data_IF_770292082827
#
_entry.id   IF_770292082827
#
_cell.length_a   1.000
_cell.length_b   1.000
_cell.length_c   1.000
_cell.angle_alpha   90.00
_cell.angle_beta   90.00
_cell.angle_gamma   90.00
#
_symmetry.space_group_name_H-M   'P 1'
#
loop_
_entity.id
_entity.type
_entity.pdbx_description
1 polymer ?
#
# COMPACT_ATOMS: atom_id res chain seq x y z
N UNK A 1 -29.45 -15.53 31.51
CA UNK A 1 -28.68 -14.37 31.33
C UNK A 1 -27.84 -14.24 30.45
N UNK A 2 -28.49 -13.45 29.08
CA UNK A 2 -28.25 -13.60 28.17
C UNK A 2 -27.72 -12.29 27.49
N UNK A 3 -26.10 -12.76 26.88
CA UNK A 3 -24.85 -11.43 26.81
C UNK A 3 -25.90 -10.76 25.39
N UNK A 4 -25.88 -9.82 25.76
CA UNK A 4 -26.15 -8.44 24.62
C UNK A 4 -25.28 -8.36 23.47
N UNK A 5 -25.36 -8.72 22.24
CA UNK A 5 -24.59 -8.56 21.03
C UNK A 5 -24.30 -7.39 20.92
N UNK A 6 -23.47 -6.73 21.18
CA UNK A 6 -22.77 -5.31 20.20
C UNK A 6 -22.75 -5.08 19.13
N UNK A 7 -24.32 -4.58 18.48
CA UNK A 7 -23.89 -4.39 17.28
C UNK A 7 -23.07 -3.18 16.76
N UNK A 8 -22.22 -3.40 15.89
CA UNK A 8 -21.58 -2.37 15.30
C UNK A 8 -22.12 -1.27 14.85
N UNK A 9 -21.44 0.16 15.10
CA UNK A 9 -22.48 0.74 14.46
C UNK A 9 -22.65 0.83 12.95
N UNK A 10 -23.49 1.16 11.97
CA UNK A 10 -23.86 1.45 10.93
C UNK A 10 -23.04 2.20 10.17
N UNK A 11 -21.71 2.41 9.91
CA UNK A 11 -21.06 3.44 8.87
C UNK A 11 -21.83 4.58 7.90
N UNK A 12 -21.94 5.89 7.88
CA UNK A 12 -22.30 6.63 7.00
C UNK A 12 -21.52 7.18 6.07
N UNK A 13 -20.19 6.52 6.63
CA UNK A 13 -19.15 6.89 5.66
C UNK A 13 -18.67 6.27 4.17
N UNK A 14 -19.85 5.20 4.27
CA UNK A 14 -19.65 4.23 2.65
C UNK A 14 -19.75 5.44 1.83
N UNK A 15 -20.75 6.47 1.48
CA UNK A 15 -21.41 6.62 0.64
C UNK A 15 -19.79 7.68 0.03
N UNK A 16 -19.52 8.35 0.67
CA UNK A 16 -18.26 9.45 0.05
C UNK A 16 -16.98 8.40 -0.32
N UNK A 17 -16.45 7.47 -0.26
CA UNK A 17 -16.04 6.33 -1.08
C UNK A 17 -16.18 6.02 -2.06
N UNK A 18 -17.55 5.04 -1.87
CA UNK A 18 -18.43 4.94 -3.11
C UNK A 18 -18.29 5.84 -4.16
N UNK A 19 -18.88 7.07 -3.85
CA UNK A 19 -18.82 8.43 -4.49
C UNK A 19 -17.75 9.07 -5.44
N UNK A 20 -16.08 8.42 -4.80
CA UNK A 20 -14.95 8.83 -5.19
C UNK A 20 -14.70 7.87 -5.69
N UNK A 21 -14.64 6.73 -5.39
CA UNK A 21 -14.54 5.38 -6.08
C UNK A 21 -15.46 5.42 -7.33
N UNK A 22 -16.53 5.77 -7.43
CA UNK A 22 -17.62 5.31 -8.68
C UNK A 22 -16.88 6.98 -9.81
N UNK A 23 -16.24 7.97 -8.87
CA UNK A 23 -15.57 9.30 -10.06
C UNK A 23 -14.00 8.57 -10.40
N UNK A 24 -13.67 7.79 -9.80
CA UNK A 24 -12.66 6.61 -10.26
C UNK A 24 -12.77 5.71 -11.46
N UNK A 25 -13.85 4.99 -11.51
CA UNK A 25 -14.24 3.92 -12.01
C UNK A 25 -15.14 4.66 -13.37
N UNK A 26 -15.84 6.02 -13.14
CA UNK A 26 -16.49 6.56 -14.79
C UNK A 26 -15.27 7.52 -15.42
N UNK A 27 -14.10 7.71 -14.72
CA UNK A 27 -12.89 8.29 -15.39
C UNK A 27 -11.68 7.07 -16.17
N UNK A 28 -11.94 5.94 -15.59
CA UNK A 28 -11.98 4.71 -16.26
C UNK A 28 -12.72 4.45 -17.90
N UNK A 29 -12.63 5.29 -18.55
CA UNK A 29 -12.68 4.49 -19.85
C UNK A 29 -12.04 4.08 -20.22
N UNK A 30 -12.11 2.56 -20.28
CA UNK A 30 -11.37 1.46 -20.98
C UNK A 30 -9.95 1.44 -21.46
N UNK A 31 -9.28 1.04 -20.32
CA UNK A 31 -7.33 0.69 -21.25
C UNK A 31 -7.83 0.05 -22.69
N UNK A 32 -8.70 -0.52 -23.10
CA UNK A 32 -8.36 -0.90 -24.35
C UNK A 32 -10.37 -0.68 -25.33
N UNK A 33 -11.15 0.52 -24.67
CA UNK A 33 -12.17 0.68 -25.29
C UNK A 33 -13.40 -0.21 -24.97
N UNK A 34 -13.16 -1.03 -23.63
CA UNK A 34 -13.80 -1.93 -23.26
C UNK A 34 -14.11 -1.88 -21.80
N UNK A 35 -15.58 -1.80 -21.27
CA UNK A 35 -15.93 -1.84 -19.93
C UNK A 35 -15.66 -2.73 -18.47
N UNK A 36 -14.82 -2.09 -17.46
CA UNK A 36 -14.46 -3.55 -17.20
C UNK A 36 -15.78 -3.88 -16.24
N UNK A 37 -16.61 -5.39 -16.93
CA UNK A 37 -17.39 -5.58 -15.85
C UNK A 37 -17.16 -5.96 -14.58
N UNK A 38 -17.39 -5.89 -13.54
CA UNK A 38 -17.22 -6.42 -12.06
C UNK A 38 -17.75 -7.58 -11.97
N UNK A 39 -18.18 -8.26 -12.78
CA UNK A 39 -18.84 -9.49 -12.24
C UNK A 39 -18.15 -10.85 -12.82
N UNK A 40 -16.60 -10.78 -13.64
CA UNK A 40 -16.10 -12.56 -14.08
C UNK A 40 -15.24 -12.60 -12.90
N UNK A 41 -15.94 -13.10 -12.07
CA UNK A 41 -14.77 -14.05 -11.08
C UNK A 41 -14.79 -15.50 -11.78
N UNK A 42 -13.51 -15.51 -12.53
CA UNK A 42 -13.01 -17.20 -12.69
C UNK A 42 -12.97 -16.93 -14.47
N UNK A 43 -11.41 -16.45 -14.95
CA UNK A 43 -10.77 -17.23 -15.75
C UNK A 43 -9.27 -16.38 -15.96
N UNK A 44 -8.20 -17.69 -15.97
CA UNK A 44 -6.42 -16.34 -16.23
C UNK A 44 -6.84 -16.09 -17.56
N UNK A 45 -7.63 -15.17 -17.94
CA UNK A 45 -7.87 -14.67 -19.38
C UNK A 45 -6.52 -13.63 -19.11
N UNK A 46 -5.72 -13.35 -19.87
CA UNK A 46 -4.86 -12.54 -20.38
C UNK A 46 -5.00 -11.18 -20.29
N UNK A 47 -5.02 -10.91 -19.08
CA UNK A 47 -5.35 -9.17 -18.54
C UNK A 47 -4.65 -8.27 -18.97
N UNK A 48 -4.36 -7.62 -20.44
CA UNK A 48 -3.34 -6.64 -20.79
C UNK A 48 -2.90 -6.16 -19.59
N UNK A 49 -1.13 -6.32 -19.93
CA UNK A 49 -0.58 -5.36 -19.04
C UNK A 49 -1.00 -3.67 -19.13
N UNK A 50 -1.19 -2.70 -17.71
CA UNK A 50 -0.92 -1.60 -17.63
C UNK A 50 -0.27 -1.05 -18.83
N UNK A 51 -0.56 0.08 -19.98
CA UNK A 51 0.60 0.63 -20.78
C UNK A 51 1.11 1.82 -19.85
N UNK A 52 2.31 1.94 -20.23
CA UNK A 52 2.55 2.82 -19.88
C UNK A 52 2.87 4.54 -20.19
N UNK A 53 2.27 4.42 -21.39
CA UNK A 53 1.22 5.96 -21.87
C UNK A 53 0.09 5.95 -21.71
N UNK A 54 -0.73 4.87 -21.15
CA UNK A 54 -1.75 5.20 -20.61
C UNK A 54 -2.05 6.01 -19.28
N UNK A 55 -3.34 6.42 -18.79
CA UNK A 55 -3.77 7.05 -17.72
C UNK A 55 -3.65 5.79 -16.74
N UNK A 56 -2.57 5.69 -16.07
CA UNK A 56 -2.23 4.71 -14.91
C UNK A 56 -2.75 4.87 -13.69
N UNK A 57 -3.35 5.92 -13.40
CA UNK A 57 -3.73 6.37 -11.91
C UNK A 57 -4.80 5.38 -11.71
N UNK A 58 -5.68 5.47 -12.93
CA UNK A 58 -7.17 4.83 -12.49
C UNK A 58 -6.71 3.25 -12.73
N UNK A 59 -6.00 3.09 -13.03
CA UNK A 59 -5.85 1.16 -13.29
C UNK A 59 -5.25 0.82 -11.55
N UNK A 60 -4.39 1.69 -10.93
CA UNK A 60 -3.94 1.39 -9.90
C UNK A 60 -4.87 1.50 -8.87
N UNK A 61 -4.97 2.72 -8.67
CA UNK A 61 -6.38 2.74 -7.78
C UNK A 61 -7.62 1.72 -7.58
N UNK A 62 -8.46 1.29 -9.07
CA UNK A 62 -8.98 0.19 -9.23
C UNK A 62 -8.83 -1.15 -8.95
N UNK A 63 -7.39 -1.29 -9.32
CA UNK A 63 -7.22 -2.47 -8.84
C UNK A 63 -6.84 -2.86 -6.87
N UNK A 64 -6.09 -1.76 -6.56
CA UNK A 64 -5.91 -1.88 -5.04
C UNK A 64 -6.93 -1.55 -4.37
N UNK A 65 -7.99 -0.45 -4.75
CA UNK A 65 -9.23 -0.05 -3.27
C UNK A 65 -10.48 -1.23 -3.87
N UNK A 66 -10.51 -1.37 -5.09
CA UNK A 66 -11.53 -1.73 -5.24
C UNK A 66 -11.51 -3.44 -5.91
N UNK A 67 -10.72 -3.90 -6.94
CA UNK A 67 -10.37 -5.26 -6.94
C UNK A 67 -9.85 -6.50 -5.98
N UNK A 68 -8.72 -5.80 -5.33
CA UNK A 68 -7.99 -6.21 -3.67
C UNK A 68 -8.91 -5.91 -2.81
N UNK A 69 -9.49 -4.63 -2.64
CA UNK A 69 -9.60 -3.99 -1.23
C UNK A 69 -9.11 -4.39 -0.22
N UNK A 70 -10.22 -4.46 1.13
CA UNK A 70 -9.48 -4.33 2.17
C UNK A 70 -9.31 -5.47 2.93
N UNK A 71 -10.08 -6.78 2.47
CA UNK A 71 -9.60 -8.05 2.99
C UNK A 71 -8.25 -8.40 2.25
N UNK A 72 -7.51 -7.98 0.87
CA UNK A 72 -6.78 -8.59 0.27
C UNK A 72 -5.49 -7.76 0.74
N UNK A 73 -5.61 -6.19 1.03
CA UNK A 73 -4.51 -5.51 1.41
C UNK A 73 -3.16 -5.89 2.11
N UNK A 74 -3.83 -6.44 3.12
CA UNK A 74 -2.82 -7.29 3.98
C UNK A 74 -2.65 -9.00 4.31
N UNK A 75 -3.52 -9.39 3.29
CA UNK A 75 -2.98 -11.14 3.53
C UNK A 75 -3.68 -11.45 1.74
N UNK A 76 -2.69 -11.05 1.30
CA UNK A 76 -2.33 -11.25 -0.23
C UNK A 76 -2.14 -12.79 -0.52
N UNK A 77 -2.76 -13.61 -1.35
CA UNK A 77 -2.41 -15.24 -1.92
C UNK A 77 -1.24 -14.91 -3.07
N UNK A 78 -0.78 -16.44 -3.17
CA UNK A 78 0.25 -16.62 -4.18
C UNK A 78 -0.02 -15.93 -5.70
N UNK A 79 -1.42 -16.27 -5.91
CA UNK A 79 -2.60 -15.95 -6.72
C UNK A 79 -2.62 -14.36 -7.36
N UNK A 80 -2.72 -13.60 -6.32
CA UNK A 80 -3.10 -11.91 -6.02
C UNK A 80 -2.18 -11.43 -6.67
N UNK A 81 -0.71 -11.98 -5.73
CA UNK A 81 1.13 -11.74 -5.52
C UNK A 81 1.08 -11.85 -7.75
N UNK A 82 0.62 -13.01 -8.11
CA UNK A 82 1.60 -13.17 -9.73
C UNK A 82 0.23 -12.45 -10.54
N UNK A 83 -0.80 -12.01 -9.91
CA UNK A 83 -1.44 -10.94 -10.74
C UNK A 83 -0.95 -9.55 -10.60
N UNK A 84 -0.95 -9.26 -9.43
CA UNK A 84 -0.13 -8.08 -9.76
C UNK A 84 1.17 -8.01 -10.34
N UNK A 85 2.25 -9.03 -10.16
CA UNK A 85 3.32 -8.82 -11.04
C UNK A 85 2.92 -8.83 -12.54
N UNK A 86 2.12 -9.42 -13.08
CA UNK A 86 1.57 -9.74 -14.56
C UNK A 86 0.95 -8.11 -14.84
N UNK A 87 0.63 -7.57 -14.07
CA UNK A 87 -0.48 -6.10 -14.13
C UNK A 87 0.51 -5.12 -14.19
N UNK A 88 1.12 -4.50 -13.52
CA UNK A 88 2.06 -4.03 -12.67
C UNK A 88 3.32 -3.85 -13.09
N UNK A 89 4.09 -5.03 -13.39
CA UNK A 89 5.87 -5.18 -13.22
C UNK A 89 6.04 -4.34 -14.47
N UNK A 90 5.67 -4.09 -15.58
CA UNK A 90 5.94 -3.60 -16.91
C UNK A 90 5.98 -1.52 -16.15
N UNK A 91 4.75 -1.11 -15.73
CA UNK A 91 4.54 0.76 -15.02
C UNK A 91 5.48 0.58 -14.49
N UNK A 92 6.12 -0.10 -13.09
CA UNK A 92 6.49 0.22 -12.04
C UNK A 92 8.01 0.32 -12.44
N UNK A 93 8.66 -0.53 -13.75
CA UNK A 93 9.64 -0.65 -13.72
C UNK A 93 10.19 0.50 -14.84
N UNK A 94 9.39 0.99 -15.55
CA UNK A 94 9.36 2.69 -15.93
C UNK A 94 9.34 3.95 -15.39
N UNK A 95 8.40 3.66 -14.42
CA UNK A 95 7.38 4.80 -13.11
C UNK A 95 9.08 5.03 -12.35
N UNK A 96 9.31 3.87 -11.93
CA UNK A 96 10.41 4.10 -10.58
C UNK A 96 12.09 5.05 -10.63
N UNK A 97 12.37 5.16 -11.97
CA UNK A 97 13.37 5.88 -12.26
C UNK A 97 12.96 7.59 -12.44
N UNK A 98 11.52 7.92 -12.18
CA UNK A 98 11.21 9.45 -12.13
C UNK A 98 11.14 9.60 -10.95
N UNK A 99 11.33 11.51 -10.59
CA UNK A 99 11.36 12.26 -9.83
C UNK A 99 10.38 11.91 -9.09
N UNK A 100 9.92 12.22 -7.43
CA UNK A 100 9.00 12.07 -6.45
C UNK A 100 8.16 13.26 -6.66
N UNK A 101 8.48 14.02 -7.46
CA UNK A 101 7.66 15.56 -7.76
C UNK A 101 7.25 15.39 -8.82
N UNK A 102 7.30 14.52 -9.90
CA UNK A 102 6.66 14.30 -11.13
C UNK A 102 4.75 12.87 -10.48
N UNK A 103 4.76 12.81 -9.56
CA UNK A 103 3.77 12.20 -8.86
C UNK A 103 3.35 12.79 -7.96
N UNK A 104 3.48 14.08 -8.12
CA UNK A 104 2.84 15.31 -6.30
C UNK A 104 1.88 16.33 -7.42
N UNK A 105 1.27 15.66 -8.70
CA UNK A 105 0.48 16.63 -9.45
C UNK A 105 -1.10 17.04 -8.36
N UNK A 106 -1.44 16.04 -8.01
CA UNK A 106 -3.03 16.10 -7.28
C UNK A 106 -2.97 14.46 -6.84
N UNK A 107 -3.42 14.79 -5.18
CA UNK A 107 -3.97 13.60 -4.58
C UNK A 107 -4.28 12.13 -5.17
N UNK A 108 -4.63 11.87 -5.90
CA UNK A 108 -5.30 10.60 -6.80
C UNK A 108 -3.81 10.27 -7.44
N UNK A 109 -3.22 11.26 -8.03
CA UNK A 109 -2.13 10.77 -8.82
C UNK A 109 -0.70 9.92 -7.43
N UNK A 110 -0.77 11.28 -6.53
CA UNK A 110 0.40 10.45 -5.33
C UNK A 110 -0.33 8.96 -4.46
N UNK A 111 -1.61 9.08 -4.28
CA UNK A 111 -1.79 8.21 -3.80
C UNK A 111 -1.19 6.75 -4.35
N UNK A 112 -2.09 6.95 -5.93
CA UNK A 112 -1.66 5.79 -6.91
C UNK A 112 -0.34 5.57 -7.24
N UNK A 113 0.71 6.75 -6.95
CA UNK A 113 2.06 6.28 -6.89
C UNK A 113 2.47 5.64 -5.52
N UNK A 114 2.26 6.09 -4.78
CA UNK A 114 1.97 5.55 -3.19
C UNK A 114 2.00 3.50 -3.35
N UNK A 115 0.97 3.42 -3.66
CA UNK A 115 0.68 2.34 -3.84
C UNK A 115 1.35 1.29 -4.89
N UNK A 116 1.62 2.02 -5.69
CA UNK A 116 2.46 1.33 -7.17
C UNK A 116 4.42 1.27 -6.52
N UNK A 117 4.86 2.04 -5.36
CA UNK A 117 5.63 2.09 -4.75
C UNK A 117 6.05 1.50 -3.39
N UNK A 118 5.26 1.70 -2.87
CA UNK A 118 5.29 0.81 -1.34
C UNK A 118 4.53 -0.47 -1.17
N UNK A 119 3.51 -0.50 -1.67
CA UNK A 119 2.26 -1.74 -1.69
C UNK A 119 2.39 -2.97 -2.79
N UNK A 120 2.59 -2.34 -3.78
CA UNK A 120 3.36 -3.14 -5.13
C UNK A 120 4.27 -4.36 -5.24
N UNK A 121 5.09 -3.69 -5.01
CA UNK A 121 6.72 -4.26 -4.85
C UNK A 121 6.58 -5.27 -3.93
N UNK A 122 5.83 -5.07 -2.39
CA UNK A 122 5.65 -6.18 -1.60
C UNK A 122 5.12 -7.49 -1.72
N UNK A 123 4.26 -7.25 -2.86
CA UNK A 123 3.33 -8.39 -3.42
C UNK A 123 4.14 -9.12 -4.68
N UNK A 124 4.58 -8.17 -5.94
CA UNK A 124 4.83 -8.82 -6.76
C UNK A 124 6.63 -9.19 -6.62
N UNK A 125 7.03 -8.87 -5.75
CA UNK A 125 8.30 -9.22 -5.22
C UNK A 125 8.66 -9.87 -4.12
N UNK A 126 7.92 -10.77 -3.24
CA UNK A 126 7.95 -11.06 -1.92
C UNK A 126 9.07 -12.15 -1.68
N UNK A 127 10.07 -11.75 -0.95
CA UNK A 127 11.05 -12.58 -0.39
C UNK A 127 12.09 -11.91 -1.17
N UNK A 128 12.08 -10.82 -2.44
CA UNK A 128 13.67 -10.83 -2.53
C UNK A 128 14.12 -9.11 -2.69
N UNK A 129 14.76 -8.49 -2.50
CA UNK A 129 15.42 -7.41 -2.50
C UNK A 129 14.70 -6.26 -3.25
N UNK A 130 14.14 -6.52 -4.13
CA UNK A 130 13.17 -5.38 -4.76
C UNK A 130 11.69 -4.92 -4.92
N UNK A 131 11.56 -6.16 -3.94
CA UNK A 131 10.14 -5.36 -2.54
C UNK A 131 10.76 -4.03 -1.98
N UNK A 132 11.77 -3.77 -1.52
CA UNK A 132 12.04 -2.75 -0.96
C UNK A 132 12.58 -1.61 -2.23
N UNK A 133 13.07 -2.21 -3.45
CA UNK A 133 13.35 -1.05 -4.21
C UNK A 133 13.46 0.74 -4.09
N UNK A 134 11.65 0.49 -4.12
CA UNK A 134 11.16 1.70 -4.13
C UNK A 134 10.82 2.53 -2.66
N UNK A 135 11.34 2.17 -1.67
CA UNK A 135 10.51 2.32 -0.25
C UNK A 135 11.12 4.01 -0.15
N UNK A 136 12.27 4.18 -0.29
CA UNK A 136 12.80 5.51 -0.87
C UNK A 136 12.41 7.06 -1.44
N UNK A 137 11.83 6.58 -2.70
CA UNK A 137 11.00 6.99 -3.17
C UNK A 137 9.77 7.19 -2.77
N UNK A 138 9.34 6.37 -2.55
CA UNK A 138 7.83 6.17 -1.23
C UNK A 138 7.25 7.07 -0.85
N UNK A 139 8.79 7.30 0.28
CA UNK A 139 8.79 8.30 1.04
C UNK A 139 8.50 9.27 0.62
N UNK A 140 9.35 9.73 -0.09
CA UNK A 140 9.54 11.58 -1.15
C UNK A 140 8.54 11.60 -1.40
N UNK A 141 7.69 11.14 -1.95
CA UNK A 141 5.89 11.48 -2.28
C UNK A 141 4.97 11.39 -1.46
N UNK A 142 5.28 10.45 -0.42
CA UNK A 142 4.25 10.85 1.37
C UNK A 142 4.91 12.11 1.64
N UNK A 143 6.20 12.54 1.97
CA UNK A 143 6.47 13.37 2.36
C UNK A 143 6.10 14.91 1.39
N UNK A 144 5.97 15.05 0.53
CA UNK A 144 5.57 15.70 -0.37
C UNK A 144 4.06 16.10 -0.83
N UNK A 145 3.66 14.37 -0.90
CA UNK A 145 1.75 14.46 -0.57
C UNK A 145 1.13 15.24 0.70
N UNK A 146 1.93 14.87 2.16
CA UNK A 146 1.41 15.21 3.48
C UNK A 146 1.67 17.14 3.27
N UNK A 147 2.87 17.45 3.27
CA UNK A 147 2.91 19.16 2.77
C UNK A 147 1.71 19.65 2.08
N UNK A 148 0.96 19.41 1.14
CA UNK A 148 0.57 19.60 0.66
C UNK A 148 -1.14 18.92 0.47
N UNK A 149 -1.32 18.40 1.84
CA UNK A 149 -2.52 17.93 2.47
C UNK A 149 -3.29 17.06 1.57
N UNK A 150 -2.82 16.19 0.45
CA UNK A 150 -3.23 15.30 0.15
C UNK A 150 -3.84 13.98 0.80
N UNK A 151 -3.68 13.62 1.61
CA UNK A 151 -3.90 12.26 2.81
C UNK A 151 -5.80 13.04 3.05
N UNK A 152 -5.71 14.52 3.28
CA UNK A 152 -6.66 14.77 3.59
C UNK A 152 -7.78 14.56 2.89
N UNK A 153 -8.02 14.67 1.50
CA UNK A 153 -8.95 14.29 0.65
C UNK A 153 -9.29 13.15 0.66
N UNK A 154 -8.89 11.87 1.27
CA UNK A 154 -9.54 10.88 1.49
C UNK A 154 -10.11 10.47 2.39
N UNK A 155 -11.02 9.24 2.68
CA UNK A 155 -11.28 8.40 3.92
C UNK A 155 -10.68 8.28 4.58
N UNK A 156 -10.60 8.04 5.73
CA UNK A 156 -9.95 7.38 7.06
C UNK A 156 -9.02 6.12 6.11
N UNK A 157 -9.69 5.74 5.82
CA UNK A 157 -9.78 4.32 5.63
C UNK A 157 -8.28 3.57 4.77
N UNK A 158 -8.62 4.84 3.57
CA UNK A 158 -7.40 4.77 2.66
C UNK A 158 -6.46 6.22 2.78
N UNK A 159 -6.32 6.95 4.10
CA UNK A 159 -5.34 7.71 4.42
C UNK A 159 -4.10 6.46 4.71
N UNK A 160 -4.10 5.58 5.51
CA UNK A 160 -3.18 4.85 6.51
C UNK A 160 -1.64 4.74 4.61
N UNK A 161 -1.92 4.46 3.64
CA UNK A 161 -1.78 4.54 2.50
C UNK A 161 -0.20 5.50 2.30
N UNK A 162 -0.80 7.20 2.78
CA UNK A 162 0.49 7.94 2.68
C UNK A 162 1.52 7.61 3.84
N UNK A 163 0.81 6.99 5.21
CA UNK A 163 1.82 7.19 6.59
C UNK A 163 2.57 5.73 6.61
N UNK A 164 1.93 4.77 5.53
CA UNK A 164 3.23 3.80 5.18
C UNK A 164 4.38 3.56 5.02
N UNK A 165 4.63 4.42 4.41
CA UNK A 165 6.22 5.07 3.81
C UNK A 165 7.56 5.01 4.91
N UNK A 166 6.55 5.91 5.79
CA UNK A 166 7.34 5.97 7.24
C UNK A 166 7.11 4.51 8.16
N UNK A 167 6.32 3.84 8.11
CA UNK A 167 6.17 2.62 8.66
C UNK A 167 7.19 1.41 8.44
N UNK A 168 7.56 1.37 6.86
CA UNK A 168 8.10 1.01 6.13
C UNK A 168 10.03 1.07 6.26
N UNK A 169 9.94 2.49 7.14
CA UNK A 169 11.76 3.12 6.56
C UNK A 169 12.42 1.91 7.91
N UNK A 170 13.20 1.72 7.95
CA UNK A 170 14.45 1.29 8.87
C UNK A 170 15.10 2.95 9.71
N UNK A 171 14.62 3.83 9.11
CA UNK A 171 15.20 5.35 9.95
C UNK A 171 14.22 5.59 10.74
N UNK A 172 15.07 5.76 12.32
CA UNK A 172 14.15 5.98 13.50
C UNK A 172 13.29 6.91 13.49
N UNK A 173 14.08 8.36 12.67
CA UNK A 173 13.08 9.54 12.58
C UNK A 173 11.77 9.26 11.68
N UNK A 174 11.54 8.73 10.95
CA UNK A 174 10.64 7.78 10.35
C UNK A 174 9.89 7.00 11.31
N UNK A 175 10.02 6.01 11.82
CA UNK A 175 9.19 5.52 12.55
C UNK A 175 8.37 6.19 13.77
N UNK A 176 9.58 7.45 14.58
CA UNK A 176 9.13 8.44 15.41
C UNK A 176 7.63 9.24 14.63
N UNK A 177 7.98 9.53 13.03
CA UNK A 177 7.09 10.20 12.74
C UNK A 177 5.37 9.27 12.11
N UNK A 178 6.00 8.05 11.96
CA UNK A 178 5.20 7.28 11.53
C UNK A 178 4.25 6.87 12.64
N UNK A 179 4.73 6.89 13.86
CA UNK A 179 3.92 6.64 15.13
C UNK A 179 2.99 8.16 15.54
N UNK A 180 3.61 9.13 15.11
CA UNK A 180 2.85 10.33 14.98
C UNK A 180 1.45 10.90 14.24
N UNK A 181 1.87 9.79 13.09
CA UNK A 181 0.63 9.78 12.25
C UNK A 181 -0.64 8.95 12.90
N UNK A 182 -0.21 8.16 13.07
CA UNK A 182 -1.00 6.98 13.43
C UNK A 182 -1.77 6.74 14.51
N UNK A 183 -0.98 7.93 15.77
CA UNK A 183 -1.79 8.39 17.06
C UNK A 183 -3.26 8.83 16.94
N UNK A 184 -3.45 9.73 15.50
CA UNK A 184 -4.75 10.03 15.65
C UNK A 184 -5.57 9.27 16.18
N UNK A 185 -6.88 9.48 16.54
CA UNK A 185 -8.53 8.79 16.57
C UNK A 185 -8.26 8.42 15.41
N UNK A 186 -9.13 7.06 15.33
CA UNK A 186 -9.36 6.20 14.37
C UNK A 186 -8.56 5.32 13.62
N UNK A 187 -7.13 5.07 13.53
CA UNK A 187 -6.12 4.42 13.59
C UNK A 187 -5.57 3.30 14.62
N UNK A 188 -6.04 3.23 15.25
CA UNK A 188 -6.16 2.56 17.01
C UNK A 188 -5.50 0.59 16.43
N UNK A 189 -5.73 0.35 15.30
CA UNK A 189 -5.65 -0.85 14.69
C UNK A 189 -4.05 -0.61 13.89
N UNK A 190 -3.58 0.41 13.26
CA UNK A 190 -2.45 0.77 12.15
C UNK A 190 -1.02 0.98 13.45
N UNK A 191 -2.04 1.68 14.56
CA UNK A 191 -0.67 2.07 15.72
C UNK A 191 -0.25 1.30 15.77
N UNK A 192 -0.75 0.13 16.68
CA UNK A 192 -0.25 -1.23 17.24
C UNK A 192 1.04 -1.89 15.87
N UNK A 193 0.73 -1.80 14.80
CA UNK A 193 1.71 -2.25 13.69
C UNK A 193 2.67 -1.29 13.71
N UNK A 194 2.43 0.19 13.88
CA UNK A 194 3.50 1.04 13.54
C UNK A 194 4.65 1.26 14.91
N UNK A 195 3.65 0.85 16.39
CA UNK A 195 4.36 0.77 17.61
C UNK A 195 5.49 -0.84 17.06
N UNK A 196 4.87 -2.06 16.80
CA UNK A 196 5.50 -2.78 16.77
C UNK A 196 6.62 -2.96 15.74
N UNK A 197 6.39 -1.92 14.47
CA UNK A 197 7.68 -1.73 14.06
C UNK A 197 8.67 -0.39 13.92
N UNK A 198 8.35 0.26 14.46
CA UNK A 198 9.15 1.29 15.70
C UNK A 198 9.96 0.94 16.83
N UNK A 199 9.35 -0.51 17.52
CA UNK A 199 10.26 -1.35 18.63
C UNK A 199 11.83 -2.20 17.65
N UNK A 200 11.25 -2.87 16.91
CA UNK A 200 12.23 -3.44 15.96
C UNK A 200 13.11 -2.53 15.39
N UNK A 201 12.64 -1.25 14.61
CA UNK A 201 13.69 -0.84 14.23
C UNK A 201 14.75 0.16 15.37
N UNK A 202 14.19 0.76 16.29
CA UNK A 202 14.39 0.96 17.48
C UNK A 202 15.78 0.03 18.19
N UNK A 203 15.19 -0.89 18.04
CA UNK A 203 16.05 -2.34 19.07
C UNK A 203 17.49 -2.67 18.04
N UNK A 204 17.14 -2.81 16.67
CA UNK A 204 18.29 -3.31 15.72
C UNK A 204 18.54 -2.23 14.72
N UNK A 205 18.13 -1.50 14.93
CA UNK A 205 18.05 -0.34 13.51
C UNK A 205 17.94 -1.05 12.12
N UNK A 206 16.96 -1.45 12.06
CA UNK A 206 16.85 -2.51 10.79
C UNK A 206 15.46 -3.76 10.70
N UNK A 207 14.89 -4.17 9.70
CA UNK A 207 13.88 -4.55 9.86
C UNK A 207 14.81 -6.62 9.79
N UNK A 208 14.98 -7.31 10.39
CA UNK A 208 15.21 -8.59 10.78
C UNK A 208 15.25 -9.35 9.57
N UNK A 209 13.97 -9.25 9.20
CA UNK A 209 12.65 -10.08 8.34
C UNK A 209 13.11 -9.70 6.77
N UNK A 210 13.90 -8.75 6.59
CA UNK A 210 14.28 -8.29 5.36
C UNK A 210 16.00 -8.59 5.16
N UNK A 211 16.76 -9.44 5.77
CA UNK A 211 17.32 -9.67 5.93
C UNK A 211 18.21 -10.78 4.82
N UNK A 212 17.57 -11.12 4.62
CA UNK A 212 17.68 -12.62 3.61
C UNK A 212 17.65 -12.47 2.11
N UNK A 213 16.56 -11.42 1.88
CA UNK A 213 16.20 -11.00 1.02
C UNK A 213 17.43 -9.47 0.58
N UNK A 214 17.84 -9.04 1.02
CA UNK A 214 19.05 -7.63 1.26
C UNK A 214 20.41 -8.33 1.18
N UNK A 215 20.28 -10.18 1.64
CA UNK A 215 21.71 -10.53 1.58
C UNK A 215 22.30 -9.65 3.22
N UNK A 216 21.63 -9.32 4.27
CA UNK A 216 22.76 -9.05 4.91
C UNK A 216 22.16 -10.44 5.83
N UNK A 217 23.43 -10.52 7.08
CA UNK A 217 23.77 -11.38 7.64
C UNK A 217 22.66 -11.43 8.91
N UNK A 218 21.98 -12.32 9.46
CA UNK A 218 21.16 -12.39 10.66
C UNK A 218 21.42 -12.90 11.91
N UNK A 219 21.68 -11.77 12.81
CA UNK A 219 21.90 -12.18 14.14
C UNK A 219 20.96 -12.95 14.89
N UNK A 220 21.51 -13.67 15.97
CA UNK A 220 20.50 -14.83 16.81
C UNK A 220 19.43 -14.15 17.69
N UNK A 221 19.54 -13.30 17.98
CA UNK A 221 18.40 -11.98 18.56
C UNK A 221 17.77 -11.60 17.57
N UNK A 222 18.24 -11.12 16.28
CA UNK A 222 17.34 -10.88 15.18
C UNK A 222 16.57 -11.98 14.79
N UNK A 223 17.17 -13.64 14.41
CA UNK A 223 16.68 -14.57 14.19
C UNK A 223 15.21 -14.88 15.11
N UNK A 224 15.39 -14.95 16.37
CA UNK A 224 14.25 -15.15 17.67
C UNK A 224 13.41 -14.60 17.46
N UNK A 225 13.40 -12.79 17.46
CA UNK A 225 12.32 -11.79 17.43
C UNK A 225 11.76 -11.66 15.67
N UNK A 226 12.00 -12.63 14.69
CA UNK A 226 11.11 -12.67 13.62
C UNK A 226 10.60 -14.40 14.32
N UNK A 227 11.27 -14.98 14.80
CA UNK A 227 10.50 -16.32 15.20
C UNK A 227 8.95 -15.81 16.06
N UNK A 228 9.42 -14.82 17.52
CA UNK A 228 7.83 -13.89 18.12
C UNK A 228 6.82 -12.93 17.01
N UNK A 229 7.22 -13.44 15.84
CA UNK A 229 6.29 -12.68 15.08
C UNK A 229 6.90 -10.92 14.42
N UNK A 230 8.09 -10.56 14.55
CA UNK A 230 8.57 -9.28 13.97
C UNK A 230 8.84 -9.75 12.70
N UNK A 231 7.85 -10.59 11.52
CA UNK A 231 8.19 -11.02 9.88
C UNK A 231 6.53 -10.43 9.58
N UNK A 232 6.43 -9.06 8.78
CA UNK A 232 5.35 -8.84 8.42
C UNK A 232 5.64 -8.84 6.95
#
# INVERSE_FOLDING_TARGET
>A
MEKERETLPKYHAQNETAERLARIATRTQSIDGLPVRVQDRFVPRQQARVKVDADWVPAVLNYWLNEVGPSGWFDSTEEEDARCLHLFRALWDVQRDNPAVDFLTDADTALAALILFDQFPRNMFRGQSAAFATDALAREIADGALAQGFDEEFVEKVRPFFYMPFMHSEDLADQERSLALFSRPGYEFNLKFAQAHHDIVRRFGRFPHRNKALGRETQPEEAEAVAEGAGW
#
